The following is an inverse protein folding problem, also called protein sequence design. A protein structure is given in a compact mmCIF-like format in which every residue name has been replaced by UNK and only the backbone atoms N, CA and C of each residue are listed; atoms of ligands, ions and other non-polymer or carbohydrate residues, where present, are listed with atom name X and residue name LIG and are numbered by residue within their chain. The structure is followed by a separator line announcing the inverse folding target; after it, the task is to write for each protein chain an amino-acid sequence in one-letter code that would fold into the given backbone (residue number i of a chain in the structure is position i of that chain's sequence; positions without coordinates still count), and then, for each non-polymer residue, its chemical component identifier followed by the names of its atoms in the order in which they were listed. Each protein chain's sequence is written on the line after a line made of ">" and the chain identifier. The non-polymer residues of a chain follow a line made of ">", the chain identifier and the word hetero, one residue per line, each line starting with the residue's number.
data_IF_272212107966
#
_entry.id   IF_272212107966
#
_cell.length_a   1.000
_cell.length_b   1.000
_cell.length_c   1.000
_cell.angle_alpha   90.00
_cell.angle_beta   90.00
_cell.angle_gamma   90.00
#
_symmetry.space_group_name_H-M   'P 1'
#
loop_
_entity.id
_entity.type
_entity.pdbx_description
1 polymer ?
#
# COMPACT_ATOMS: atom_id res chain seq x y z
N UNK A 1 -68.18 37.23 21.91
CA UNK A 1 -68.10 35.80 21.00
C UNK A 1 -66.47 36.44 20.77
N UNK A 2 -65.66 35.16 21.22
CA UNK A 2 -64.32 34.85 21.44
C UNK A 2 -63.73 34.28 19.71
N UNK A 3 -62.74 34.44 19.22
CA UNK A 3 -62.54 33.93 17.99
C UNK A 3 -61.77 32.08 18.51
N UNK A 4 -61.58 31.39 17.81
CA UNK A 4 -61.23 30.12 18.14
C UNK A 4 -59.95 30.12 17.62
N UNK A 5 -58.74 29.22 18.18
CA UNK A 5 -57.64 29.13 17.59
C UNK A 5 -57.30 28.19 16.77
N UNK A 6 -56.39 29.16 15.33
CA UNK A 6 -55.96 28.01 14.51
C UNK A 6 -54.99 27.45 14.92
N UNK A 7 -54.82 25.94 14.55
CA UNK A 7 -53.70 25.07 15.13
C UNK A 7 -53.03 24.90 13.88
N UNK A 8 -52.05 25.41 14.01
CA UNK A 8 -50.72 25.09 12.57
C UNK A 8 -49.77 23.49 13.37
N UNK A 9 -50.22 22.72 11.84
CA UNK A 9 -49.64 21.37 11.79
C UNK A 9 -48.39 21.25 10.81
N UNK A 10 -47.47 21.59 11.87
CA UNK A 10 -46.19 21.60 11.98
C UNK A 10 -45.31 19.96 10.38
N UNK A 11 -45.58 19.76 9.70
CA UNK A 11 -45.53 18.74 8.67
C UNK A 11 -43.20 18.17 9.14
N UNK A 12 -43.05 17.83 9.68
CA UNK A 12 -41.63 17.40 9.41
C UNK A 12 -41.42 16.39 8.66
N UNK A 13 -40.54 16.99 7.72
CA UNK A 13 -40.02 15.84 6.39
C UNK A 13 -38.56 15.17 6.68
N UNK A 14 -38.91 14.14 7.06
CA UNK A 14 -38.10 13.57 7.11
C UNK A 14 -37.35 13.08 6.26
N UNK A 15 -36.03 13.32 5.56
CA UNK A 15 -35.61 13.57 4.67
C UNK A 15 -34.35 12.34 5.15
N UNK A 16 -34.78 11.01 4.73
CA UNK A 16 -33.81 9.43 4.49
C UNK A 16 -32.50 10.01 3.42
N UNK A 17 -31.35 10.04 3.94
CA UNK A 17 -30.36 9.83 3.27
C UNK A 17 -29.72 8.65 2.90
N UNK A 18 -30.05 8.08 1.48
CA UNK A 18 -29.94 6.84 1.47
C UNK A 18 -28.11 6.99 1.50
N UNK A 19 -27.49 6.49 2.10
CA UNK A 19 -26.22 6.15 2.21
C UNK A 19 -26.09 5.18 1.24
N UNK A 20 -25.00 5.78 0.11
CA UNK A 20 -24.27 5.21 -0.95
C UNK A 20 -23.58 4.19 -0.41
N UNK A 21 -23.83 3.00 -0.12
CA UNK A 21 -23.07 1.51 0.27
C UNK A 21 -21.77 2.03 -1.02
N UNK A 22 -21.00 2.29 -0.86
CA UNK A 22 -19.58 2.40 -1.96
C UNK A 22 -19.48 0.77 -2.39
N UNK A 23 -19.91 -0.26 -3.77
CA UNK A 23 -19.57 -0.64 -4.63
C UNK A 23 -18.14 -1.11 -4.33
N UNK A 24 -17.81 -1.27 -3.18
CA UNK A 24 -16.17 -1.92 -3.25
C UNK A 24 -16.11 -3.36 -3.59
N UNK A 25 -15.09 -3.00 -4.51
CA UNK A 25 -14.16 -4.84 -4.89
C UNK A 25 -13.54 -5.16 -4.17
N UNK A 26 -13.43 -6.24 -5.11
CA UNK A 26 -12.25 -7.10 -4.50
C UNK A 26 -11.63 -7.71 -5.23
N UNK A 27 -9.90 -7.73 -5.15
CA UNK A 27 -8.78 -8.17 -5.71
C UNK A 27 -8.56 -9.53 -5.54
N UNK A 28 -8.59 -10.57 -6.81
CA UNK A 28 -8.12 -11.86 -6.67
C UNK A 28 -7.01 -12.10 -7.75
N UNK A 29 -6.45 -12.76 -7.31
CA UNK A 29 -4.80 -13.73 -8.06
C UNK A 29 -5.70 -15.03 -8.53
N UNK A 30 -4.91 -15.38 -9.43
CA UNK A 30 -5.43 -16.63 -10.33
C UNK A 30 -4.46 -17.57 -9.46
N UNK A 31 -3.95 -19.04 -9.56
CA UNK A 31 -2.85 -19.81 -9.81
C UNK A 31 -1.99 -19.31 -10.91
N UNK A 32 -2.32 -19.18 -11.89
CA UNK A 32 -1.59 -18.68 -13.39
C UNK A 32 -0.99 -17.33 -13.51
N UNK A 33 -1.34 -16.72 -11.95
CA UNK A 33 -1.12 -14.69 -12.18
C UNK A 33 -2.04 -13.95 -12.96
N UNK A 34 -2.86 -14.20 -13.11
CA UNK A 34 -3.84 -13.14 -13.41
C UNK A 34 -4.46 -12.70 -12.69
N UNK A 35 -4.31 -11.41 -12.35
CA UNK A 35 -5.50 -10.41 -11.89
C UNK A 35 -6.44 -9.98 -12.32
N UNK A 36 -7.66 -10.25 -11.36
CA UNK A 36 -8.93 -9.46 -11.71
C UNK A 36 -9.76 -8.88 -10.14
N UNK A 37 -10.63 -8.33 -10.50
CA UNK A 37 -11.33 -7.75 -9.59
C UNK A 37 -12.60 -8.37 -9.85
N UNK A 38 -13.19 -8.66 -8.34
CA UNK A 38 -15.16 -9.05 -8.18
C UNK A 38 -15.91 -7.82 -7.98
N UNK A 39 -16.40 -7.57 -8.54
CA UNK A 39 -17.80 -6.79 -8.14
C UNK A 39 -18.48 -7.81 -7.24
N UNK A 40 -19.90 -6.63 -6.04
CA UNK A 40 -20.76 -7.17 -5.41
C UNK A 40 -21.45 -8.04 -5.76
N UNK A 41 -21.68 -8.28 -7.10
CA UNK A 41 -22.36 -9.51 -7.75
C UNK A 41 -21.93 -10.72 -7.62
N UNK A 42 -20.55 -10.92 -7.96
CA UNK A 42 -19.28 -12.10 -8.17
C UNK A 42 -19.23 -11.93 -9.50
N UNK A 43 -19.08 -10.89 -10.59
CA UNK A 43 -18.88 -10.92 -11.78
C UNK A 43 -17.18 -10.39 -11.71
N UNK A 44 -16.30 -11.06 -12.50
CA UNK A 44 -15.29 -11.01 -12.77
C UNK A 44 -14.94 -9.80 -13.75
N UNK A 45 -14.43 -9.43 -13.59
CA UNK A 45 -13.42 -7.86 -14.38
C UNK A 45 -12.03 -8.37 -14.72
N UNK A 46 -11.41 -9.04 -15.79
CA UNK A 46 -10.04 -9.07 -15.55
C UNK A 46 -9.38 -7.73 -15.96
N UNK A 47 -8.31 -7.55 -15.03
CA UNK A 47 -6.97 -6.81 -15.26
C UNK A 47 -5.79 -6.69 -15.60
N UNK A 48 -5.71 -8.11 -15.99
CA UNK A 48 -4.31 -8.66 -16.62
C UNK A 48 -4.68 -10.14 -17.64
N UNK A 49 -3.91 -10.47 -18.22
CA UNK A 49 -4.32 -11.43 -19.25
C UNK A 49 -3.21 -12.78 -19.31
N UNK A 50 -3.97 -14.11 -19.52
CA UNK A 50 -2.41 -14.91 -19.43
C UNK A 50 -1.23 -14.67 -20.06
N UNK A 51 -0.68 -15.11 -19.34
CA UNK A 51 1.29 -15.01 -19.45
C UNK A 51 1.49 -13.56 -19.22
N UNK A 52 0.98 -12.68 -18.64
CA UNK A 52 1.48 -11.59 -18.03
C UNK A 52 2.29 -11.27 -17.14
N UNK A 53 2.71 -12.12 -16.27
CA UNK A 53 3.67 -12.51 -15.05
C UNK A 53 3.39 -11.72 -14.11
N UNK A 54 1.78 -11.31 -14.07
CA UNK A 54 1.57 -10.56 -12.50
C UNK A 54 1.58 -10.83 -11.60
N UNK A 55 1.59 -10.33 -10.61
CA UNK A 55 1.58 -10.16 -8.53
C UNK A 55 1.73 -9.17 -8.05
N UNK A 56 0.96 -10.26 -6.88
CA UNK A 56 1.20 -8.89 -5.94
C UNK A 56 0.28 -7.52 -5.43
N UNK A 57 -0.47 -8.10 -5.72
CA UNK A 57 -1.92 -7.23 -5.98
C UNK A 57 -2.96 -6.72 -4.99
N UNK A 58 -2.23 -5.06 -4.90
CA UNK A 58 -3.20 -4.13 -3.86
C UNK A 58 -4.40 -3.45 -4.36
N UNK A 59 -5.30 -3.69 -3.58
CA UNK A 59 -6.27 -2.45 -3.76
C UNK A 59 -6.78 -1.24 -2.95
N UNK A 60 -6.74 -0.30 -3.93
CA UNK A 60 -6.80 1.23 -3.45
C UNK A 60 -7.72 1.27 -2.06
N UNK A 61 -7.82 2.22 -1.36
CA UNK A 61 -8.50 2.36 -0.09
C UNK A 61 -10.07 2.94 -0.88
N UNK A 62 -9.97 3.39 -1.83
CA UNK A 62 -11.93 3.68 -2.41
C UNK A 62 -12.01 2.61 -3.44
N UNK A 63 -11.29 1.48 -2.90
CA UNK A 63 -11.83 -0.08 -3.77
C UNK A 63 -12.01 -0.10 -5.36
N UNK A 64 -11.40 0.96 -5.79
CA UNK A 64 -11.79 1.13 -7.33
C UNK A 64 -10.43 0.64 -8.39
N UNK A 65 -9.55 1.19 -7.70
CA UNK A 65 -8.33 0.47 -8.39
C UNK A 65 -7.12 -0.25 -7.49
N UNK A 66 -6.35 -1.11 -8.50
CA UNK A 66 -5.78 -2.47 -7.74
C UNK A 66 -4.19 -1.71 -8.15
N UNK A 67 -3.33 -1.54 -7.74
CA UNK A 67 -1.74 -1.35 -7.94
C UNK A 67 -1.33 -2.69 -7.92
N UNK A 68 -0.31 -3.47 -9.32
CA UNK A 68 0.38 -4.75 -9.23
C UNK A 68 1.47 -4.62 -9.53
N UNK A 69 2.22 -5.86 -9.49
CA UNK A 69 3.75 -5.78 -10.33
C UNK A 69 3.56 -6.21 -11.50
N UNK A 70 3.98 -6.45 -12.25
CA UNK A 70 4.33 -6.96 -13.65
C UNK A 70 5.98 -7.28 -14.29
N UNK A 71 6.57 -8.26 -14.57
CA UNK A 71 7.89 -8.48 -14.82
C UNK A 71 7.98 -8.13 -16.13
N UNK A 72 8.24 -7.13 -16.52
CA UNK A 72 9.03 -6.92 -17.88
C UNK A 72 9.85 -7.94 -18.34
N UNK A 73 11.24 -8.07 -17.38
CA UNK A 73 11.86 -8.88 -17.82
C UNK A 73 12.50 -9.97 -16.93
N UNK A 74 12.85 -11.11 -17.06
CA UNK A 74 13.67 -12.05 -15.72
C UNK A 74 15.48 -11.67 -15.88
N UNK A 75 15.86 -11.78 -14.82
CA UNK A 75 17.22 -12.19 -14.84
C UNK A 75 17.25 -13.06 -15.38
N UNK A 76 19.00 -12.58 -16.28
CA UNK A 76 19.90 -13.57 -17.24
C UNK A 76 20.92 -14.44 -16.50
N UNK A 77 20.91 -14.13 -15.06
CA UNK A 77 22.03 -14.18 -14.53
C UNK A 77 21.56 -14.51 -12.79
N UNK A 78 22.53 -14.71 -11.80
CA UNK A 78 21.94 -15.14 -10.36
C UNK A 78 22.35 -13.67 -9.71
N UNK A 79 22.94 -12.73 -10.60
CA UNK A 79 23.56 -12.01 -9.96
C UNK A 79 22.71 -10.65 -10.58
N UNK A 80 21.94 -10.62 -11.32
CA UNK A 80 21.02 -9.80 -12.39
C UNK A 80 19.72 -9.61 -11.62
N UNK A 81 19.36 -8.29 -11.52
CA UNK A 81 17.89 -7.91 -11.41
C UNK A 81 16.48 -7.88 -12.11
N UNK A 82 15.81 -8.75 -11.62
CA UNK A 82 14.20 -8.67 -12.47
C UNK A 82 14.03 -7.23 -12.41
N UNK A 83 13.88 -7.02 -13.99
CA UNK A 83 12.86 -5.80 -14.42
C UNK A 83 11.38 -5.96 -14.11
N UNK A 84 11.03 -5.88 -13.23
CA UNK A 84 9.39 -5.35 -12.38
C UNK A 84 9.11 -3.64 -12.75
N UNK A 85 7.49 -4.24 -13.37
CA UNK A 85 6.99 -2.34 -13.21
C UNK A 85 5.75 -2.34 -12.55
N UNK A 86 5.46 -1.28 -12.00
CA UNK A 86 4.25 -0.73 -10.99
C UNK A 86 3.15 0.05 -12.18
N UNK A 87 2.38 -1.46 -12.07
CA UNK A 87 0.33 -1.09 -12.95
C UNK A 87 -0.36 -0.65 -11.99
N UNK A 88 -0.98 -0.19 -12.45
CA UNK A 88 -2.58 0.41 -12.64
C UNK A 88 -3.73 -0.23 -12.71
N UNK A 89 -4.60 -1.00 -12.46
CA UNK A 89 -5.96 -1.47 -12.93
C UNK A 89 -7.25 -0.59 -12.51
N UNK A 90 -7.86 -0.38 -13.15
CA UNK A 90 -9.32 0.38 -13.34
C UNK A 90 -10.61 -1.00 -13.47
N UNK A 91 -10.73 -0.93 -11.44
CA UNK A 91 -11.64 -2.27 -11.67
C UNK A 91 -13.24 -1.80 -12.19
N UNK A 92 -13.53 -0.86 -12.66
CA UNK A 92 -14.49 -0.40 -13.29
C UNK A 92 -14.72 -0.87 -14.67
N UNK A 93 -13.62 -0.11 -15.50
CA UNK A 93 -13.53 -0.51 -16.97
C UNK A 93 -12.58 -1.90 -16.67
N UNK A 94 -11.93 -2.12 -15.94
CA UNK A 94 -10.86 -3.50 -16.81
C UNK A 94 -9.84 -2.88 -17.30
N UNK A 95 -9.50 -1.42 -17.43
CA UNK A 95 -8.42 -0.97 -18.09
C UNK A 95 -7.15 -0.85 -17.42
N UNK A 96 -5.74 -1.23 -18.22
CA UNK A 96 -4.78 -1.20 -17.13
C UNK A 96 -3.94 -0.68 -17.50
N UNK A 97 -2.93 0.05 -16.24
CA UNK A 97 -1.56 1.17 -17.44
C UNK A 97 -0.58 0.73 -16.66
N UNK A 98 0.71 0.85 -17.50
CA UNK A 98 1.72 0.99 -16.54
C UNK A 98 1.59 1.95 -15.92
N UNK A 99 2.30 2.28 -14.65
CA UNK A 99 2.59 3.48 -13.89
C UNK A 99 4.03 4.07 -13.43
N UNK A 100 5.08 2.95 -13.51
CA UNK A 100 6.27 3.15 -13.39
C UNK A 100 7.00 2.13 -14.04
N UNK A 101 8.09 2.40 -15.03
CA UNK A 101 8.46 1.31 -15.41
C UNK A 101 9.86 1.28 -14.62
N UNK A 102 10.63 0.04 -14.87
CA UNK A 102 11.84 -0.48 -14.32
C UNK A 102 12.90 0.34 -14.56
N UNK A 103 14.05 0.73 -13.95
CA UNK A 103 14.87 1.73 -14.19
C UNK A 103 16.38 1.83 -12.99
N UNK A 104 17.52 1.32 -13.95
CA UNK A 104 18.71 0.86 -12.81
C UNK A 104 19.65 2.53 -13.02
N UNK A 105 20.11 2.54 -11.67
CA UNK A 105 20.93 3.90 -10.99
C UNK A 105 22.29 3.53 -11.01
N UNK A 106 23.13 4.35 -10.93
CA UNK A 106 24.61 4.28 -10.10
C UNK A 106 24.10 4.76 -8.51
N UNK A 107 22.95 5.12 -8.65
CA UNK A 107 22.85 5.97 -6.80
C UNK A 107 21.78 5.01 -6.42
N UNK A 108 21.88 4.24 -5.43
CA UNK A 108 20.95 3.26 -4.80
C UNK A 108 19.67 4.09 -4.71
N UNK A 109 19.70 4.67 -4.34
CA UNK A 109 18.28 5.87 -3.97
C UNK A 109 17.49 6.27 -4.97
N UNK A 110 17.63 5.81 -6.19
CA UNK A 110 17.42 6.33 -7.32
C UNK A 110 17.57 4.79 -8.59
N UNK A 111 17.92 3.70 -7.74
CA UNK A 111 17.70 2.32 -8.38
C UNK A 111 16.22 1.89 -8.30
N UNK A 112 15.05 1.68 -9.61
CA UNK A 112 14.39 1.09 -9.17
C UNK A 112 13.65 -0.06 -10.20
N UNK A 113 14.91 -0.83 -9.84
CA UNK A 113 14.68 -2.69 -10.31
C UNK A 113 14.16 -3.28 -9.05
N UNK A 114 13.63 -4.50 -9.73
CA UNK A 114 13.02 -5.45 -8.87
C UNK A 114 11.39 -4.42 -7.68
N UNK A 115 10.86 -3.57 -8.30
CA UNK A 115 9.71 -2.76 -7.88
C UNK A 115 8.75 -4.38 -6.95
N UNK A 116 8.41 -4.23 -5.94
CA UNK A 116 8.00 -4.81 -5.42
C UNK A 116 6.39 -4.30 -4.13
N UNK A 117 6.03 -5.14 -3.85
CA UNK A 117 5.11 -4.91 -2.37
C UNK A 117 4.32 -3.59 -2.57
N UNK A 118 3.60 -3.57 -3.61
CA UNK A 118 2.72 -2.28 -3.86
C UNK A 118 1.85 -1.80 -2.71
N UNK A 119 1.73 -0.70 -1.84
CA UNK A 119 1.39 -0.67 -1.21
C UNK A 119 0.25 1.14 -1.29
N UNK A 120 -1.04 1.28 -1.13
CA UNK A 120 -1.36 2.66 -1.43
C UNK A 120 -1.43 3.03 -0.21
N UNK A 121 -1.01 4.30 -0.08
CA UNK A 121 -1.06 5.16 1.05
C UNK A 121 -3.20 5.77 1.11
N UNK A 122 -3.03 6.29 2.54
CA UNK A 122 -4.73 5.79 3.08
C UNK A 122 -5.89 6.89 1.91
N UNK A 123 -4.81 7.74 1.72
CA UNK A 123 -5.59 8.80 0.47
C UNK A 123 -5.81 7.94 -0.89
N UNK A 124 -5.04 7.19 -1.32
CA UNK A 124 -5.21 6.95 -2.89
C UNK A 124 -4.01 7.62 -3.51
N UNK A 125 -3.44 8.50 -3.36
CA UNK A 125 -2.62 9.69 -3.92
C UNK A 125 -1.34 8.67 -4.17
N UNK A 126 -1.16 8.16 -3.31
CA UNK A 126 0.38 7.00 -3.66
C UNK A 126 0.48 5.89 -3.67
N UNK A 127 1.39 5.31 -4.44
CA UNK A 127 2.06 3.99 -4.08
C UNK A 127 3.22 3.95 -3.55
N UNK A 128 3.70 2.87 -2.64
CA UNK A 128 4.60 2.59 -1.76
C UNK A 128 5.06 1.24 -2.20
N UNK A 129 6.85 1.40 -2.95
CA UNK A 129 7.27 0.02 -2.87
C UNK A 129 8.29 0.08 -2.46
N UNK A 130 9.18 -1.14 -3.01
CA UNK A 130 10.72 -1.45 -1.74
C UNK A 130 11.03 -1.99 -3.38
N UNK A 131 12.59 -1.66 -2.97
CA UNK A 131 13.34 -1.76 -4.67
C UNK A 131 14.45 -2.24 -3.81
N UNK A 132 15.63 -2.92 -4.21
CA UNK A 132 17.71 -3.24 -4.17
C UNK A 132 17.63 -1.87 -4.27
N UNK A 133 18.61 -1.54 -3.37
CA UNK A 133 19.50 -0.93 -3.50
C UNK A 133 20.83 -0.80 -2.77
N UNK A 134 21.31 -1.41 -1.38
CA UNK A 134 22.33 -1.71 -1.04
C UNK A 134 22.80 -3.54 -1.13
N UNK A 135 24.06 -3.75 -0.26
CA UNK A 135 24.19 -4.82 -0.16
C UNK A 135 23.46 -5.67 1.44
N UNK A 136 23.23 -4.69 2.09
CA UNK A 136 22.29 -4.98 3.47
C UNK A 136 21.54 -4.23 3.80
N UNK A 137 20.48 -3.77 2.67
CA UNK A 137 19.58 -2.40 2.75
C UNK A 137 18.82 -2.88 1.75
N UNK A 138 17.80 -2.63 1.52
CA UNK A 138 16.52 -2.20 0.57
C UNK A 138 16.77 -0.86 0.43
N UNK A 139 15.29 -0.40 -0.40
CA UNK A 139 15.01 0.78 -0.43
C UNK A 139 13.80 1.21 -0.70
N UNK A 140 13.04 1.62 0.31
CA UNK A 140 11.33 2.39 0.26
C UNK A 140 10.97 3.37 -0.92
N UNK A 141 10.30 3.22 -1.54
CA UNK A 141 10.14 5.10 -2.28
C UNK A 141 8.89 4.66 -2.66
N UNK A 142 8.25 5.77 -2.52
CA UNK A 142 6.63 6.49 -3.00
C UNK A 142 6.86 6.96 -4.24
N UNK A 143 5.64 6.46 -5.02
CA UNK A 143 4.91 6.79 -6.23
C UNK A 143 3.53 7.60 -6.33
N UNK A 144 4.11 8.78 -6.71
CA UNK A 144 2.58 9.62 -7.03
C UNK A 144 1.75 9.07 -8.05
N UNK A 145 0.58 8.43 -7.79
CA UNK A 145 -0.48 8.07 -8.75
C UNK A 145 -0.61 8.38 -10.18
N UNK A 146 -0.68 9.89 -9.89
CA UNK A 146 -1.17 10.86 -11.43
C UNK A 146 -0.12 11.12 -12.46
N UNK A 147 0.99 11.53 -11.36
CA UNK A 147 2.41 12.09 -12.03
C UNK A 147 3.69 10.96 -12.20
N UNK A 148 3.24 9.58 -11.60
CA UNK A 148 4.44 8.90 -11.94
C UNK A 148 5.73 9.48 -11.30
N UNK A 149 5.59 10.82 -10.21
CA UNK A 149 6.68 11.09 -9.90
C UNK A 149 7.24 9.96 -8.37
N UNK A 150 8.71 9.73 -8.57
CA UNK A 150 8.89 8.91 -7.43
C UNK A 150 9.74 10.04 -6.37
N UNK A 151 9.90 9.28 -5.16
CA UNK A 151 10.54 9.76 -3.68
C UNK A 151 11.04 8.67 -3.34
N UNK A 152 12.79 8.83 -3.17
CA UNK A 152 12.83 7.98 -1.70
C UNK A 152 12.35 8.25 -0.52
N UNK A 153 11.93 7.09 -0.06
CA UNK A 153 11.41 7.76 1.82
C UNK A 153 12.94 7.30 2.75
N UNK A 154 13.18 6.02 2.99
CA UNK A 154 13.88 5.69 3.61
C UNK A 154 14.63 4.16 3.40
N UNK A 155 15.88 3.62 3.85
CA UNK A 155 16.67 2.45 3.68
C UNK A 155 15.50 1.29 4.28
N UNK A 156 15.31 0.15 4.17
CA UNK A 156 14.51 -0.90 5.09
C UNK A 156 14.56 -1.87 4.45
N UNK A 157 14.41 -3.11 5.01
CA UNK A 157 14.05 -4.47 4.30
C UNK A 157 12.15 -4.86 4.34
N UNK A 158 11.68 -4.36 4.68
CA UNK A 158 10.30 -4.53 4.50
C UNK A 158 9.82 -3.11 4.93
N UNK A 159 8.57 -3.16 4.78
CA UNK A 159 7.08 -2.39 5.48
C UNK A 159 5.95 -2.54 5.36
N UNK A 160 4.85 -1.60 6.42
CA UNK A 160 3.74 -1.57 6.39
C UNK A 160 2.78 -0.45 6.32
N UNK A 161 1.99 -0.13 6.03
CA UNK A 161 1.07 0.51 6.50
C UNK A 161 0.42 0.65 7.78
N UNK A 162 0.82 1.78 8.82
CA UNK A 162 -0.70 1.90 10.04
C UNK A 162 -1.53 2.66 9.37
N UNK A 163 -3.01 1.56 9.26
CA UNK A 163 -3.86 2.37 8.67
C UNK A 163 -4.79 2.83 10.07
N UNK A 164 -4.79 2.70 10.94
CA UNK A 164 -5.68 3.35 12.25
C UNK A 164 -4.50 3.98 13.26
N UNK A 165 -5.19 4.97 14.04
CA UNK A 165 -4.74 5.42 14.98
C UNK A 165 -3.79 7.05 15.10
N UNK A 166 -3.08 6.94 15.79
CA UNK A 166 -2.90 8.49 16.02
C UNK A 166 -1.34 8.44 14.79
N UNK A 167 -0.49 7.42 14.11
CA UNK A 167 0.14 7.59 13.24
C UNK A 167 -0.88 6.87 11.64
N UNK A 168 -1.57 7.00 11.89
CA UNK A 168 -2.48 6.36 10.33
C UNK A 168 -1.94 6.97 9.05
N UNK A 169 -1.23 6.51 8.40
CA UNK A 169 -0.96 6.99 7.30
C UNK A 169 1.11 6.51 7.18
N UNK A 170 1.38 6.99 8.63
CA UNK A 170 2.89 6.37 8.54
C UNK A 170 3.14 4.86 8.15
N UNK A 171 4.48 4.94 7.41
CA UNK A 171 4.91 3.51 7.48
C UNK A 171 5.75 3.12 9.33
N UNK A 172 5.97 1.72 9.04
CA UNK A 172 6.23 0.41 10.08
C UNK A 172 7.41 -0.33 8.84
N UNK A 173 8.80 0.36 9.74
CA UNK A 173 9.87 0.15 8.77
C UNK A 173 10.83 -1.08 9.60
N UNK A 174 10.96 -2.31 9.01
CA UNK A 174 12.42 -2.79 9.41
C UNK A 174 13.23 -2.44 8.89
N UNK A 175 14.43 -2.25 9.12
CA UNK A 175 15.74 -1.76 9.14
C UNK A 175 16.62 -2.18 9.99
N UNK A 176 18.04 -2.77 9.64
CA UNK A 176 19.48 -2.85 9.83
C UNK A 176 19.78 -1.60 10.15
N UNK A 177 20.38 -1.83 11.75
CA UNK A 177 20.95 -0.54 12.11
C UNK A 177 22.59 -1.13 12.14
N UNK A 178 23.37 -0.72 11.33
CA UNK A 178 24.91 -0.63 11.75
C UNK A 178 25.40 0.15 12.84
N UNK A 179 25.07 -0.34 13.88
CA UNK A 179 25.53 0.36 15.16
C UNK A 179 26.30 -1.18 16.32
N UNK A 180 27.35 -0.61 15.75
CA UNK A 180 28.51 -1.96 17.31
C UNK A 180 28.35 -3.07 16.55
N UNK A 181 28.66 -4.54 17.24
CA UNK A 181 28.34 -6.06 17.08
C UNK A 181 27.36 -6.09 17.44
N UNK A 182 26.37 -5.58 17.06
CA UNK A 182 24.75 -6.67 17.19
C UNK A 182 23.77 -5.82 16.01
N UNK A 183 24.00 -6.69 14.89
CA UNK A 183 23.50 -6.49 13.36
C UNK A 183 21.90 -7.29 13.63
N UNK A 184 21.35 -6.47 14.52
CA UNK A 184 19.60 -7.29 15.17
C UNK A 184 19.03 -5.74 14.54
N UNK A 185 17.87 -6.44 13.38
CA UNK A 185 17.18 -5.06 13.17
C UNK A 185 16.24 -4.88 13.85
N UNK A 186 15.96 -3.45 13.72
CA UNK A 186 14.57 -3.41 14.30
C UNK A 186 13.77 -2.21 13.54
N UNK A 187 12.49 -1.99 14.42
CA UNK A 187 11.44 -1.35 13.44
C UNK A 187 11.53 -0.37 14.07
N UNK A 188 10.71 0.42 13.17
CA UNK A 188 10.55 2.33 13.01
C UNK A 188 9.59 2.83 12.62
N UNK A 189 8.37 3.68 13.28
CA UNK A 189 7.31 4.80 13.16
C UNK A 189 8.68 5.39 11.60
N UNK A 190 7.98 5.43 10.54
CA UNK A 190 8.03 6.52 9.35
C UNK A 190 7.31 6.74 8.77
N UNK A 191 7.58 8.01 8.66
CA UNK A 191 6.49 9.41 8.09
C UNK A 191 6.15 9.23 6.76
N UNK A 192 5.12 9.50 6.12
CA UNK A 192 4.85 9.96 4.67
C UNK A 192 6.46 10.55 3.83
N UNK A 193 7.13 11.51 4.53
CA UNK A 193 7.87 12.48 3.76
C UNK A 193 9.75 12.04 4.20
N UNK A 194 9.53 10.88 4.96
CA UNK A 194 10.70 10.49 5.32
C UNK A 194 11.86 11.33 6.70
N UNK A 195 10.94 11.89 6.91
CA UNK A 195 11.89 13.29 8.37
C UNK A 195 11.70 13.22 9.36
N UNK A 196 10.31 12.09 10.20
CA UNK A 196 10.18 11.34 11.16
C UNK A 196 10.34 9.85 11.12
N UNK A 197 11.26 9.58 12.10
CA UNK A 197 12.00 8.69 12.57
C UNK A 197 11.67 8.16 13.64
N UNK A 198 10.42 7.03 14.33
CA UNK A 198 10.30 6.81 15.85
C UNK A 198 11.29 4.98 16.12
N UNK A 199 11.78 4.81 16.48
CA UNK A 199 12.45 3.65 17.17
C UNK A 199 11.27 2.95 17.87
N UNK A 200 11.24 2.05 17.52
CA UNK A 200 10.09 0.98 18.54
C UNK A 200 10.65 0.43 19.44
N UNK A 201 10.58 0.62 20.50
CA UNK A 201 11.20 0.13 21.58
C UNK A 201 11.05 -1.06 21.90
N UNK A 202 12.83 -2.07 22.04
CA UNK A 202 12.21 -3.59 22.11
C UNK A 202 11.69 -4.18 21.31
N UNK A 203 12.37 -3.91 19.65
CA UNK A 203 11.52 -4.26 18.64
C UNK A 203 12.74 -5.06 17.94
N UNK A 204 14.22 -5.16 18.42
CA UNK A 204 14.91 -6.01 17.90
C UNK A 204 14.94 -6.98 18.24
N UNK A 205 14.70 -7.70 17.10
CA UNK A 205 14.46 -9.00 16.46
C UNK A 205 12.59 -9.49 17.23
N UNK A 206 12.41 -8.73 18.04
CA UNK A 206 11.15 -8.70 18.35
C UNK A 206 9.66 -8.12 17.51
N UNK A 207 9.40 -8.88 16.45
CA UNK A 207 8.21 -8.06 16.17
C UNK A 207 7.01 -7.93 16.89
N UNK A 208 6.69 -8.91 17.69
CA UNK A 208 5.37 -8.74 18.25
C UNK A 208 5.63 -7.68 19.54
N UNK A 209 6.80 -7.15 19.89
CA UNK A 209 6.60 -5.39 20.10
C UNK A 209 5.94 -4.61 19.49
N UNK A 210 6.23 -4.07 18.36
CA UNK A 210 5.67 -3.30 17.30
C UNK A 210 3.98 -3.31 17.47
N UNK A 211 3.65 -4.91 17.44
CA UNK A 211 2.13 -4.81 17.81
C UNK A 211 1.91 -4.30 19.32
N UNK A 212 2.52 -4.50 20.36
CA UNK A 212 2.40 -3.97 21.51
C UNK A 212 2.45 -2.06 21.69
N UNK A 213 3.20 -1.88 20.91
CA UNK A 213 4.13 -0.44 20.85
C UNK A 213 2.75 0.62 19.97
N UNK A 214 2.46 -0.06 19.09
CA UNK A 214 1.77 0.49 18.10
C UNK A 214 0.02 0.24 18.95
N UNK A 215 -0.50 -0.66 19.48
CA UNK A 215 -1.78 -0.74 20.61
C UNK A 215 -1.46 0.49 21.61
N UNK A 216 -0.32 0.68 22.63
CA UNK A 216 -0.17 1.50 23.21
C UNK A 216 -0.31 2.89 22.70
N UNK A 217 -0.39 3.08 21.17
CA UNK A 217 -0.71 4.34 20.60
C UNK A 217 -1.75 4.81 20.02
N UNK A 218 -2.50 3.52 20.51
CA UNK A 218 -4.06 3.89 19.27
C UNK A 218 -3.75 3.35 17.83
N UNK A 219 -2.95 2.52 17.41
CA UNK A 219 -2.73 2.83 16.70
C UNK A 219 -2.66 0.90 16.04
N UNK A 220 -2.94 0.79 14.82
CA UNK A 220 -2.48 -0.42 13.84
C UNK A 220 -2.50 -0.79 12.82
N UNK A 221 -1.52 -1.73 12.35
CA UNK A 221 -1.76 -1.89 10.75
C UNK A 221 -2.33 -2.66 10.02
N UNK A 222 -3.00 -2.63 8.88
CA UNK A 222 -4.28 -3.11 8.15
C UNK A 222 -3.61 -4.70 7.28
N UNK A 223 -2.65 -5.05 7.77
CA UNK A 223 -2.12 -6.60 6.80
C UNK A 223 -2.17 -7.50 8.38
N UNK A 224 -2.38 -8.87 7.67
CA UNK A 224 -1.30 -9.84 8.16
C UNK A 224 0.25 -10.08 7.88
N UNK A 225 0.58 -9.91 9.63
CA UNK A 225 2.39 -10.67 9.90
C UNK A 225 2.89 -10.40 8.73
N UNK A 226 3.93 -9.61 7.80
CA UNK A 226 4.56 -9.99 6.96
C UNK A 226 5.12 -11.03 7.06
N UNK A 227 5.65 -11.93 5.67
CA UNK A 227 5.93 -13.11 5.70
C UNK A 227 7.33 -13.04 6.39
N UNK A 228 7.71 -14.09 7.09
CA UNK A 228 9.31 -14.02 7.22
C UNK A 228 10.12 -14.71 5.89
N UNK A 229 10.93 -14.02 5.60
CA UNK A 229 11.83 -13.92 4.87
C UNK A 229 12.84 -15.78 5.11
#
# INVERSE_FOLDING_TARGET
>A
MPPLPVLLLSLLSATTALGVQAETYRVQTSADGNISCLDTTGKTIPLTGKGDNSSQATLSPDGHTVAFIKVDSQPSDEFSHSLNSVWLGDCTTGASRRLLAPHASGNPKQTLTELNTPTFSLNGNFVYVITPAWTTADAIHQININTGKVRFIIEGDSFELIRHGGYAGYLVVKRHLEMGTDDSPAYFVVNPNGEDIIEIPDSEDNYPAVGQWLKQHHSAMGGTEPAPN
#
